data_IF_272858000987
#
_entry.id   IF_272858000987
#
_cell.length_a   1.000
_cell.length_b   1.000
_cell.length_c   1.000
_cell.angle_alpha   90.00
_cell.angle_beta   90.00
_cell.angle_gamma   90.00
#
_symmetry.space_group_name_H-M   'P 1'
#
loop_
_entity.id
_entity.type
_entity.pdbx_description
1 polymer ?
#
# COMPACT_ATOMS: atom_id res chain seq x y z
N UNK A 1 15.88 -9.65 12.27
CA UNK A 1 15.63 -11.43 12.66
C UNK A 1 14.35 -11.36 12.83
N UNK A 2 13.29 -11.29 12.33
CA UNK A 2 12.07 -11.40 12.81
C UNK A 2 12.15 -13.00 12.24
N UNK A 3 12.45 -13.76 12.98
CA UNK A 3 12.12 -15.40 13.37
C UNK A 3 10.76 -15.78 14.33
N UNK A 4 9.63 -14.65 14.06
CA UNK A 4 8.30 -15.05 14.80
C UNK A 4 7.88 -16.02 13.53
N UNK A 5 7.73 -17.52 14.06
CA UNK A 5 7.03 -17.75 12.80
C UNK A 5 5.55 -17.42 12.91
N UNK A 6 5.30 -17.06 11.87
CA UNK A 6 3.58 -16.83 11.59
C UNK A 6 2.86 -17.95 11.71
N UNK A 7 2.12 -18.21 12.83
CA UNK A 7 1.59 -19.57 13.20
C UNK A 7 0.22 -19.05 12.31
N UNK A 8 -0.35 -19.93 11.79
CA UNK A 8 -1.72 -20.55 10.61
C UNK A 8 -3.24 -19.59 11.61
N UNK A 9 -3.88 -18.79 11.46
CA UNK A 9 -4.58 -18.67 11.71
C UNK A 9 -5.69 -19.55 12.29
N UNK A 10 -6.42 -20.02 13.72
CA UNK A 10 -7.36 -21.04 14.09
C UNK A 10 -8.39 -21.44 13.41
N UNK A 11 -9.09 -21.85 13.26
CA UNK A 11 -11.01 -21.67 12.66
C UNK A 11 -11.45 -20.77 13.53
N UNK A 12 -11.63 -20.28 14.63
CA UNK A 12 -11.86 -20.31 15.09
C UNK A 12 -11.33 -18.64 15.41
N UNK A 13 -10.58 -18.00 15.03
CA UNK A 13 -9.79 -16.34 14.55
C UNK A 13 -10.71 -16.38 13.45
N UNK A 14 -10.71 -17.14 12.60
CA UNK A 14 -10.80 -17.11 11.51
C UNK A 14 -12.45 -16.87 11.15
N UNK A 15 -13.41 -17.44 11.62
CA UNK A 15 -14.67 -17.34 12.23
C UNK A 15 -14.92 -15.87 12.67
N UNK A 16 -14.75 -15.39 13.74
CA UNK A 16 -14.60 -14.33 14.43
C UNK A 16 -13.94 -13.04 13.18
N UNK A 17 -13.02 -13.16 12.43
CA UNK A 17 -13.03 -12.11 11.71
C UNK A 17 -14.03 -11.70 10.80
N UNK A 18 -14.37 -13.73 10.41
CA UNK A 18 -15.30 -13.72 9.02
C UNK A 18 -16.49 -12.44 9.58
N UNK A 19 -17.01 -12.62 10.65
CA UNK A 19 -18.13 -12.31 11.47
C UNK A 19 -18.26 -10.86 11.71
N UNK A 20 -16.60 -10.28 11.65
CA UNK A 20 -16.44 -8.93 11.92
C UNK A 20 -16.61 -8.08 10.39
N UNK A 21 -16.77 -8.29 9.29
CA UNK A 21 -16.50 -8.22 8.33
C UNK A 21 -17.28 -8.36 7.48
N UNK A 22 -19.04 -7.18 7.60
CA UNK A 22 -20.12 -7.40 6.80
C UNK A 22 -20.67 -7.84 5.72
N UNK A 23 -19.06 -7.60 5.22
CA UNK A 23 -19.31 -7.93 3.47
C UNK A 23 -19.14 -9.56 3.05
N UNK A 24 -18.41 -10.05 4.49
CA UNK A 24 -17.71 -11.49 4.51
C UNK A 24 -18.82 -12.96 3.30
N UNK A 25 -20.30 -12.14 4.16
CA UNK A 25 -21.10 -13.35 4.13
C UNK A 25 -21.75 -13.21 2.98
N UNK A 26 -21.78 -11.78 2.04
CA UNK A 26 -22.55 -11.40 1.26
C UNK A 26 -21.55 -11.61 0.09
N UNK A 27 -20.66 -11.73 -0.74
CA UNK A 27 -19.75 -11.43 -1.87
C UNK A 27 -18.47 -12.54 -1.39
N UNK A 28 -18.47 -13.19 -2.89
CA UNK A 28 -16.82 -13.81 -2.70
C UNK A 28 -16.18 -12.93 -2.92
N UNK A 29 -15.30 -11.45 -2.51
CA UNK A 29 -14.68 -11.73 -2.86
C UNK A 29 -12.78 -11.47 -2.57
N UNK A 30 -12.32 -11.45 -4.12
CA UNK A 30 -11.26 -12.21 -4.22
C UNK A 30 -10.32 -10.62 -4.61
N UNK A 31 -10.50 -9.55 -4.37
CA UNK A 31 -9.63 -8.59 -4.83
C UNK A 31 -9.37 -7.67 -3.26
N UNK A 32 -8.73 -7.99 -2.88
CA UNK A 32 -8.64 -7.59 -1.34
C UNK A 32 -7.05 -6.75 -2.24
N UNK A 33 -6.54 -6.96 -2.54
CA UNK A 33 -4.84 -6.00 -2.65
C UNK A 33 -5.42 -4.68 -3.49
N UNK A 34 -6.46 -5.12 -3.84
CA UNK A 34 -7.16 -3.82 -4.96
C UNK A 34 -7.82 -3.15 -4.20
N UNK A 35 -8.97 -3.53 -3.23
CA UNK A 35 -10.06 -2.84 -1.87
C UNK A 35 -10.29 -3.74 -1.53
N UNK A 36 -10.12 -3.87 -0.02
CA UNK A 36 -10.39 -4.54 0.82
C UNK A 36 -12.18 -4.55 1.17
N UNK A 37 -12.47 -5.58 1.78
CA UNK A 37 -14.27 -5.38 2.24
C UNK A 37 -13.47 -4.62 3.92
N UNK A 38 -14.12 -3.62 4.20
CA UNK A 38 -14.21 -2.95 5.69
C UNK A 38 -14.29 -4.14 7.26
N UNK A 39 -13.78 -3.76 8.49
CA UNK A 39 -14.16 -4.41 9.01
C UNK A 39 -15.62 -3.38 9.65
N UNK A 40 -16.51 -4.27 10.52
CA UNK A 40 -17.42 -3.23 11.40
C UNK A 40 -16.63 -2.78 12.04
N UNK A 41 -15.78 -2.45 12.81
CA UNK A 41 -15.08 -1.55 14.01
C UNK A 41 -15.13 -0.17 12.49
N UNK A 42 -13.70 -0.37 11.85
CA UNK A 42 -13.67 0.65 10.59
C UNK A 42 -15.08 1.32 10.16
N UNK A 43 -15.67 0.80 9.79
CA UNK A 43 -17.06 0.99 9.24
C UNK A 43 -17.92 2.08 10.72
N UNK A 44 -17.95 1.79 11.63
CA UNK A 44 -18.55 2.02 12.53
C UNK A 44 -17.43 3.93 12.65
N UNK A 45 -16.55 3.32 12.36
CA UNK A 45 -15.33 4.53 12.96
C UNK A 45 -15.54 5.58 12.16
N UNK A 46 -16.07 5.96 10.86
CA UNK A 46 -16.02 6.64 10.16
C UNK A 46 -17.03 6.97 9.64
N UNK A 47 -18.31 6.48 9.95
CA UNK A 47 -19.82 6.70 10.48
C UNK A 47 -19.71 7.90 11.61
N UNK A 48 -18.99 7.37 12.71
CA UNK A 48 -19.12 8.20 13.94
C UNK A 48 -18.42 9.37 13.49
N UNK A 49 -17.40 10.12 12.83
CA UNK A 49 -16.53 10.77 12.34
C UNK A 49 -17.32 11.49 12.00
N UNK A 50 -18.01 11.26 10.65
CA UNK A 50 -19.17 12.29 9.71
C UNK A 50 -19.96 12.32 10.87
N UNK A 51 -21.08 11.88 11.44
CA UNK A 51 -21.75 12.46 12.57
C UNK A 51 -21.16 13.14 13.16
N UNK A 52 -20.41 13.04 14.13
CA UNK A 52 -19.33 14.07 14.71
C UNK A 52 -19.12 15.53 13.94
N UNK A 53 -18.59 15.79 12.60
CA UNK A 53 -18.61 16.74 12.18
C UNK A 53 -19.78 17.54 11.51
N UNK A 54 -20.97 16.61 11.44
CA UNK A 54 -22.09 17.36 10.96
C UNK A 54 -22.87 17.90 12.49
N UNK A 55 -22.52 17.51 13.53
CA UNK A 55 -23.03 18.12 15.06
C UNK A 55 -21.97 19.09 15.56
N UNK A 56 -21.07 18.77 15.32
CA UNK A 56 -20.21 20.21 15.78
C UNK A 56 -19.08 20.66 15.13
N UNK A 57 -18.78 20.56 13.54
CA UNK A 57 -17.93 21.12 12.74
C UNK A 57 -16.73 20.22 13.00
N UNK A 58 -16.26 20.29 11.31
CA UNK A 58 -15.02 19.48 11.23
C UNK A 58 -13.56 19.60 11.86
N UNK A 59 -13.22 21.18 11.88
CA UNK A 59 -12.22 21.24 13.03
C UNK A 59 -12.22 21.10 14.59
N UNK A 60 -13.33 21.09 14.61
CA UNK A 60 -13.99 20.38 16.47
C UNK A 60 -13.65 19.06 16.43
N UNK A 61 -14.43 18.23 15.73
CA UNK A 61 -14.44 16.73 14.96
C UNK A 61 -12.88 16.54 14.96
N UNK A 62 -12.16 16.42 14.47
CA UNK A 62 -10.42 16.79 14.16
C UNK A 62 -9.55 16.74 15.49
N UNK A 63 -10.02 17.86 16.10
CA UNK A 63 -9.68 17.98 17.48
C UNK A 63 -9.52 16.85 18.47
N UNK A 64 -11.10 16.50 18.44
CA UNK A 64 -11.14 15.20 19.29
C UNK A 64 -10.82 13.98 18.92
N UNK A 65 -10.56 14.06 17.76
CA UNK A 65 -9.73 12.64 16.68
C UNK A 65 -8.27 12.58 16.81
N UNK A 66 -7.63 13.99 17.15
CA UNK A 66 -6.57 14.07 17.21
C UNK A 66 -5.15 13.21 17.41
N UNK A 67 -5.30 12.48 18.61
CA UNK A 67 -4.41 11.63 19.21
C UNK A 67 -5.20 10.02 18.66
N UNK A 68 -6.10 9.73 18.06
CA UNK A 68 -6.05 8.39 17.63
C UNK A 68 -6.11 8.59 16.08
N UNK A 69 -5.55 10.20 15.65
CA UNK A 69 -5.02 10.43 14.01
C UNK A 69 -3.86 10.07 14.42
N UNK A 70 -2.80 10.69 15.19
CA UNK A 70 -1.49 10.64 15.32
C UNK A 70 -1.44 8.86 15.80
N UNK A 71 -1.66 8.27 16.57
CA UNK A 71 -1.50 6.73 16.75
C UNK A 71 -1.58 6.20 15.85
N UNK A 72 -2.03 6.61 14.06
CA UNK A 72 -2.02 5.78 13.19
C UNK A 72 -0.63 5.34 12.80
N UNK A 73 0.38 6.88 12.46
CA UNK A 73 1.62 6.42 12.31
C UNK A 73 2.82 5.48 13.55
N UNK A 74 2.04 5.56 14.41
CA UNK A 74 2.86 4.28 15.58
C UNK A 74 2.41 3.54 14.87
N UNK A 75 1.08 2.86 14.78
CA UNK A 75 0.30 1.64 14.34
C UNK A 75 1.14 0.87 13.06
N UNK A 76 0.90 2.20 12.17
CA UNK A 76 1.79 1.47 10.93
C UNK A 76 3.41 0.98 10.94
N UNK A 77 3.91 2.14 11.53
CA UNK A 77 5.65 2.00 12.05
C UNK A 77 5.73 0.54 12.55
N UNK A 78 4.92 -0.19 13.64
CA UNK A 78 4.63 -1.13 14.31
C UNK A 78 4.35 -2.55 13.57
N UNK A 79 3.26 -2.05 12.61
CA UNK A 79 3.10 -3.16 11.35
C UNK A 79 4.10 -3.86 10.51
N UNK A 80 4.81 -2.33 9.96
CA UNK A 80 5.91 -2.70 9.02
C UNK A 80 7.79 -2.61 9.25
N UNK A 81 7.72 -2.51 10.70
CA UNK A 81 9.11 -3.05 11.11
C UNK A 81 9.73 -1.36 10.99
N UNK A 82 8.54 -0.16 11.02
CA UNK A 82 9.55 1.23 10.57
C UNK A 82 8.98 1.92 11.86
N UNK A 83 9.80 3.15 12.17
CA UNK A 83 9.80 3.99 13.08
C UNK A 83 8.68 5.44 12.37
N UNK A 84 7.72 5.55 13.84
CA UNK A 84 6.34 6.46 13.54
C UNK A 84 6.71 7.64 12.25
N UNK A 85 8.29 8.35 12.67
CA UNK A 85 8.15 9.50 11.61
C UNK A 85 9.32 9.32 10.62
N UNK A 86 9.15 7.89 10.11
CA UNK A 86 8.99 7.34 8.69
C UNK A 86 8.29 7.26 7.83
N UNK A 87 7.06 6.95 8.09
CA UNK A 87 6.03 7.12 7.75
C UNK A 87 5.01 8.52 7.53
N UNK A 88 4.54 8.33 5.94
CA UNK A 88 3.78 9.42 5.26
C UNK A 88 2.31 9.11 5.32
N UNK A 89 1.15 9.78 5.68
CA UNK A 89 -0.07 9.47 4.89
C UNK A 89 -0.22 10.51 4.21
N UNK A 90 -0.80 9.47 3.08
CA UNK A 90 -1.39 10.34 1.76
C UNK A 90 -3.36 9.69 1.49
N UNK A 91 -3.86 10.94 0.75
CA UNK A 91 -5.22 10.87 0.75
C UNK A 91 -5.65 9.33 -0.41
N UNK A 92 -4.70 8.76 -0.60
CA UNK A 92 -4.84 7.65 -1.55
C UNK A 92 -3.49 7.05 -2.21
N UNK A 93 -3.20 5.61 -2.57
CA UNK A 93 -2.23 4.89 -3.02
C UNK A 93 -1.75 5.32 -3.49
N UNK A 94 -2.57 5.96 -4.99
CA UNK A 94 -1.45 6.78 -6.20
C UNK A 94 -0.98 8.07 -5.59
N UNK A 95 -1.40 8.75 -4.97
CA UNK A 95 -0.57 9.79 -4.53
C UNK A 95 0.67 9.61 -3.50
N UNK A 96 1.11 8.93 -2.88
CA UNK A 96 1.37 7.85 -1.97
C UNK A 96 2.19 7.69 -2.89
N UNK A 97 1.91 6.75 -4.27
CA UNK A 97 3.21 6.31 -4.99
C UNK A 97 3.58 7.18 -5.85
N UNK A 98 2.70 8.24 -6.20
CA UNK A 98 3.81 9.23 -7.09
C UNK A 98 4.46 9.77 -6.48
N UNK A 99 4.11 10.37 -5.06
CA UNK A 99 5.24 10.81 -3.87
C UNK A 99 6.90 10.10 -3.56
N UNK A 100 6.61 9.16 -3.68
CA UNK A 100 7.70 8.08 -3.59
C UNK A 100 8.52 8.01 -4.72
N UNK A 101 7.58 7.86 -5.57
CA UNK A 101 8.38 7.54 -7.22
C UNK A 101 9.16 8.69 -7.76
N UNK A 102 8.24 10.11 -7.84
CA UNK A 102 9.39 11.26 -7.98
C UNK A 102 9.69 11.89 -7.38
N UNK A 103 10.51 11.11 -5.82
CA UNK A 103 11.67 11.46 -5.18
C UNK A 103 12.42 10.88 -5.38
N UNK A 104 12.65 9.98 -6.11
CA UNK A 104 13.74 9.19 -6.48
C UNK A 104 14.64 10.05 -7.74
N UNK A 105 15.69 10.53 -7.16
CA UNK A 105 16.84 11.01 -8.40
C UNK A 105 17.11 9.92 -9.62
N UNK A 106 16.80 10.79 -10.92
CA UNK A 106 16.36 10.01 -12.38
C UNK A 106 17.25 10.01 -12.99
N UNK A 107 18.29 10.28 -13.57
CA UNK A 107 19.40 10.66 -14.68
C UNK A 107 18.98 9.96 -15.54
N UNK A 108 19.32 10.74 -16.90
CA UNK A 108 19.03 10.28 -18.64
C UNK A 108 20.10 8.74 -18.75
N UNK A 109 19.43 8.52 -19.57
CA UNK A 109 20.14 7.09 -19.25
C UNK A 109 19.97 5.52 -18.71
N UNK A 110 19.55 6.13 -17.41
CA UNK A 110 19.31 4.97 -16.36
C UNK A 110 18.33 4.44 -16.78
N UNK A 111 18.04 3.01 -16.01
CA UNK A 111 17.13 2.28 -16.40
C UNK A 111 16.12 2.48 -15.08
N UNK A 112 14.67 1.85 -15.08
CA UNK A 112 13.42 1.67 -14.32
C UNK A 112 13.69 0.06 -14.37
N UNK A 113 13.69 -0.77 -13.56
CA UNK A 113 12.81 -2.28 -14.01
C UNK A 113 11.89 -2.25 -13.47
N UNK A 114 10.98 -3.03 -13.81
CA UNK A 114 9.47 -3.35 -13.43
C UNK A 114 9.26 -4.60 -14.12
N UNK A 115 8.30 -5.67 -13.58
CA UNK A 115 7.68 -6.56 -13.79
C UNK A 115 6.58 -6.83 -14.75
N UNK A 116 6.10 -7.57 -15.51
CA UNK A 116 4.78 -7.91 -16.47
C UNK A 116 3.30 -7.27 -16.17
N UNK A 117 3.36 -7.98 -14.76
CA UNK A 117 2.45 -7.32 -13.53
C UNK A 117 2.37 -6.29 -13.04
N UNK A 118 2.87 -5.27 -13.24
CA UNK A 118 2.95 -3.81 -12.65
C UNK A 118 1.55 -2.94 -13.07
N UNK A 119 1.70 -2.70 -11.78
CA UNK A 119 0.26 -1.57 -11.68
C UNK A 119 -0.19 -1.13 -12.57
N UNK A 120 -1.37 -0.77 -13.07
CA UNK A 120 -1.42 0.35 -14.47
C UNK A 120 -1.21 1.72 -14.19
N UNK A 121 -1.64 2.42 -13.01
CA UNK A 121 -1.14 3.45 -12.92
C UNK A 121 0.26 3.96 -12.52
N UNK A 122 1.37 2.62 -12.21
CA UNK A 122 2.33 2.85 -11.86
C UNK A 122 3.47 2.72 -13.61
N UNK A 123 2.94 1.94 -14.43
CA UNK A 123 3.18 1.68 -15.51
C UNK A 123 2.81 3.08 -16.35
N UNK A 124 1.66 4.13 -16.20
CA UNK A 124 1.80 5.43 -16.24
C UNK A 124 2.61 6.24 -16.05
N UNK A 125 3.25 6.20 -14.72
CA UNK A 125 4.40 7.00 -14.33
C UNK A 125 5.87 6.47 -14.92
N UNK A 126 6.15 5.04 -14.98
CA UNK A 126 7.02 4.83 -15.65
C UNK A 126 7.41 5.53 -17.25
N UNK A 127 5.76 5.74 -17.80
CA UNK A 127 6.63 6.35 -19.32
C UNK A 127 6.38 7.76 -19.35
N UNK A 128 5.79 8.43 -18.02
CA UNK A 128 6.33 9.94 -17.97
C UNK A 128 7.80 9.90 -17.51
N UNK A 129 8.16 8.80 -16.92
CA UNK A 129 9.54 9.41 -16.41
C UNK A 129 10.65 8.73 -17.70
N UNK A 130 10.52 8.17 -18.74
CA UNK A 130 11.03 7.73 -19.94
C UNK A 130 10.93 9.12 -20.61
N UNK A 131 9.77 9.78 -20.67
CA UNK A 131 9.07 10.90 -21.11
C UNK A 131 10.34 12.39 -20.75
N UNK A 132 10.44 12.45 -19.16
CA UNK A 132 11.01 13.55 -18.81
C UNK A 132 11.81 13.62 -18.25
N UNK A 133 12.36 12.29 -17.95
CA UNK A 133 13.63 12.00 -17.57
C UNK A 133 14.81 11.51 -18.18
N UNK A 134 13.77 10.70 -19.23
CA UNK A 134 15.19 10.03 -20.43
C UNK A 134 15.63 9.08 -19.83
N UNK A 135 14.99 8.10 -19.46
CA UNK A 135 15.13 7.28 -18.61
C UNK A 135 14.61 6.08 -19.77
N UNK A 136 15.12 4.52 -19.02
CA UNK A 136 14.48 3.16 -19.91
C UNK A 136 13.56 2.70 -19.11
N UNK A 137 12.66 2.17 -19.56
CA UNK A 137 11.83 0.91 -19.17
C UNK A 137 12.85 -0.76 -18.91
N UNK A 138 13.25 -1.50 -18.56
CA UNK A 138 13.34 -2.75 -18.45
C UNK A 138 12.14 -3.44 -18.06
N UNK A 139 11.86 -4.82 -18.44
CA UNK A 139 10.96 -5.61 -18.08
C UNK A 139 11.48 -6.56 -17.94
N UNK A 140 10.88 -6.73 -16.24
CA UNK A 140 11.70 -8.63 -15.99
C UNK A 140 10.61 -9.44 -16.29
N UNK A 141 10.75 -10.83 -17.00
CA UNK A 141 10.10 -12.12 -17.14
C UNK A 141 8.93 -12.56 -16.44
N UNK A 142 8.14 -13.66 -16.26
CA UNK A 142 8.16 -14.34 -15.55
C UNK A 142 8.68 -15.63 -15.15
N UNK A 143 8.84 -16.22 -14.13
CA UNK A 143 9.20 -17.62 -14.12
C UNK A 143 7.77 -18.77 -14.47
N UNK A 144 8.20 -19.97 -14.42
CA UNK A 144 7.06 -20.69 -14.86
C UNK A 144 5.68 -20.97 -14.41
N UNK A 145 5.94 -20.12 -13.21
CA UNK A 145 4.60 -19.94 -11.95
C UNK A 145 3.87 -18.58 -11.89
N UNK A 146 4.80 -17.85 -13.10
CA UNK A 146 3.76 -16.63 -13.59
C UNK A 146 4.24 -15.48 -12.62
N UNK A 147 5.14 -16.00 -11.25
CA UNK A 147 5.99 -14.58 -10.81
C UNK A 147 6.44 -13.97 -11.21
N UNK A 148 7.33 -12.82 -10.91
CA UNK A 148 8.49 -12.05 -11.07
C UNK A 148 9.95 -12.81 -11.28
N UNK A 149 10.66 -13.93 -12.12
CA UNK A 149 11.67 -14.00 -11.82
C UNK A 149 12.93 -13.36 -11.55
N UNK A 150 12.87 -14.22 -9.92
CA UNK A 150 13.87 -13.16 -9.22
C UNK A 150 15.41 -13.30 -9.55
N UNK A 151 15.47 -14.57 -10.17
CA UNK A 151 16.73 -14.83 -10.59
C UNK A 151 17.12 -13.71 -11.80
N UNK A 152 16.06 -13.45 -13.27
CA UNK A 152 16.65 -12.87 -13.75
C UNK A 152 16.52 -10.93 -13.34
N UNK A 153 16.13 -11.34 -12.16
CA UNK A 153 15.51 -9.81 -11.44
C UNK A 153 17.18 -9.48 -10.79
N UNK A 154 17.98 -10.54 -10.39
CA UNK A 154 18.83 -10.04 -9.94
C UNK A 154 20.14 -10.15 -10.74
N UNK A 155 20.21 -10.54 -11.62
CA UNK A 155 21.05 -10.56 -12.89
C UNK A 155 20.90 -9.25 -13.97
N UNK A 156 19.83 -8.30 -14.08
CA UNK A 156 19.51 -7.23 -13.97
C UNK A 156 19.77 -5.91 -13.43
N UNK A 157 19.54 -6.32 -12.06
CA UNK A 157 19.92 -5.11 -11.71
C UNK A 157 22.15 -4.30 -11.09
N UNK A 158 22.19 -3.38 -11.60
CA UNK A 158 23.33 -3.05 -11.84
C UNK A 158 23.58 -1.49 -11.22
N UNK A 159 24.30 -0.42 -11.44
CA UNK A 159 24.61 0.54 -10.69
C UNK A 159 23.90 1.61 -12.04
N UNK A 160 23.65 1.15 -13.27
CA UNK A 160 22.17 1.77 -13.99
C UNK A 160 21.04 2.31 -13.74
N UNK A 161 20.66 1.56 -12.51
CA UNK A 161 18.84 1.34 -12.61
C UNK A 161 19.07 2.57 -11.27
N UNK A 162 17.82 3.00 -11.14
CA UNK A 162 17.74 4.19 -10.78
C UNK A 162 17.15 4.33 -9.60
#
# INVERSE_FOLDING_TARGET
>A
MVDAAILPLSTAEVAQLRANTPGADNVVHLNHAGSSLPTQATLDTQIHHLQREAMTGGYEAANEAADRSERVYASIGSLIGAKHYEIARLEQATAAWNAGFWSIPMEPGQRIITANAAYGANAVAFLRAVERRGVTIDVVGDDEHGHVDVDELARRVDSDVA
#
